data_IF_388135321927
#
_entry.id   IF_388135321927
#
_cell.length_a   1.000
_cell.length_b   1.000
_cell.length_c   1.000
_cell.angle_alpha   90.00
_cell.angle_beta   90.00
_cell.angle_gamma   90.00
#
_symmetry.space_group_name_H-M   'P 1'
#
loop_
_entity.id
_entity.type
_entity.pdbx_description
1 polymer ?
#
# COMPACT_ATOMS: atom_id res chain seq x y z
N UNK A 1 3.25 64.57 14.41
CA UNK A 1 3.56 63.63 15.13
C UNK A 1 2.85 63.60 16.26
N UNK A 2 2.07 62.68 16.82
CA UNK A 2 3.04 61.02 16.67
C UNK A 2 1.61 59.80 15.98
N UNK A 3 1.69 59.24 15.00
CA UNK A 3 2.10 57.85 15.33
C UNK A 3 0.61 56.61 16.10
N UNK A 4 0.12 56.06 15.48
CA UNK A 4 -0.22 54.81 16.01
C UNK A 4 -0.47 53.53 14.82
N UNK A 5 0.34 52.28 14.53
CA UNK A 5 0.14 51.00 13.89
C UNK A 5 -0.48 50.21 14.37
N UNK A 6 -1.34 49.85 13.33
CA UNK A 6 -1.57 47.72 13.53
C UNK A 6 -2.15 47.24 12.35
N UNK A 7 -1.68 46.71 11.47
CA UNK A 7 -1.72 46.28 10.49
C UNK A 7 -1.68 44.60 11.56
N UNK A 8 -2.89 44.12 11.27
CA UNK A 8 -3.20 42.57 11.25
C UNK A 8 -3.72 41.92 9.95
N UNK A 9 -2.83 41.12 9.08
CA UNK A 9 -3.17 39.71 8.40
C UNK A 9 -2.41 38.97 9.42
N UNK A 10 -4.35 38.13 9.54
CA UNK A 10 -4.27 36.56 9.48
C UNK A 10 -5.73 36.38 9.43
N UNK A 11 -5.68 35.57 8.73
CA UNK A 11 -6.78 34.31 8.80
C UNK A 11 -6.95 33.66 7.44
N UNK A 12 -5.83 33.73 6.30
CA UNK A 12 -5.61 31.94 5.69
C UNK A 12 -5.49 31.43 6.17
N UNK A 13 -6.25 30.93 6.70
CA UNK A 13 -6.00 29.07 7.13
C UNK A 13 -5.21 28.40 5.82
N UNK A 14 -4.42 27.70 6.18
CA UNK A 14 -3.22 27.28 5.46
C UNK A 14 -4.45 25.81 4.69
N UNK A 15 -4.96 26.06 3.25
CA UNK A 15 -5.30 24.66 2.77
C UNK A 15 -4.32 23.91 2.88
N UNK A 16 -4.55 22.61 3.54
CA UNK A 16 -3.87 21.86 3.87
C UNK A 16 -3.97 20.94 1.64
N UNK A 17 -2.64 21.69 1.16
CA UNK A 17 -2.08 21.26 0.19
C UNK A 17 -0.89 20.31 0.13
N UNK A 18 -0.75 19.02 -0.36
CA UNK A 18 -0.14 18.64 -0.97
C UNK A 18 1.28 18.69 -0.03
N UNK A 19 1.57 17.73 0.83
CA UNK A 19 2.78 17.17 1.39
C UNK A 19 2.71 16.17 2.14
N UNK A 20 1.99 15.08 1.58
CA UNK A 20 2.57 13.98 1.94
C UNK A 20 3.82 13.28 1.29
N UNK A 21 4.80 13.36 2.17
CA UNK A 21 6.22 13.55 1.30
C UNK A 21 6.21 12.40 0.17
N UNK A 22 6.31 12.54 -0.67
CA UNK A 22 6.66 11.89 -1.71
C UNK A 22 7.70 10.84 -2.08
N UNK A 23 7.05 10.22 -1.36
CA UNK A 23 8.11 8.69 -1.37
C UNK A 23 8.25 8.43 -2.66
N UNK A 24 9.43 8.02 -3.24
CA UNK A 24 9.26 7.33 -4.39
C UNK A 24 8.65 5.51 -4.60
N UNK A 25 7.23 6.12 -5.62
CA UNK A 25 6.87 4.86 -5.76
C UNK A 25 7.02 4.07 -5.99
N UNK A 26 7.00 2.42 -5.22
CA UNK A 26 7.30 1.64 -5.62
C UNK A 26 5.87 0.50 -7.01
N UNK A 27 6.95 0.67 -8.50
CA UNK A 27 6.33 0.42 -9.47
C UNK A 27 6.15 -1.08 -9.34
N UNK A 28 4.56 -2.08 -9.27
CA UNK A 28 4.38 -3.12 -8.56
C UNK A 28 4.57 -3.86 -9.94
N UNK A 29 4.52 -3.31 -11.41
CA UNK A 29 4.82 -4.33 -12.80
C UNK A 29 6.59 -4.64 -13.07
N UNK A 30 7.38 -4.37 -11.64
CA UNK A 30 8.76 -4.41 -11.84
C UNK A 30 8.59 -5.70 -11.06
N UNK A 31 7.93 -6.40 -10.31
CA UNK A 31 7.74 -7.57 -9.86
C UNK A 31 7.65 -8.70 -10.93
N UNK A 32 7.02 -8.55 -11.86
CA UNK A 32 6.48 -9.04 -13.32
C UNK A 32 7.90 -9.21 -13.84
N UNK A 33 8.83 -8.35 -13.77
CA UNK A 33 9.83 -8.24 -14.96
C UNK A 33 11.18 -9.48 -14.80
N UNK A 34 11.17 -9.87 -15.66
CA UNK A 34 12.18 -11.11 -16.23
C UNK A 34 13.72 -10.54 -16.79
N UNK A 35 14.51 -11.50 -16.51
CA UNK A 35 16.01 -11.23 -16.69
C UNK A 35 16.99 -10.23 -16.21
N UNK A 36 16.25 -9.22 -15.21
CA UNK A 36 17.33 -8.66 -14.72
C UNK A 36 17.62 -9.04 -13.13
N UNK A 37 18.66 -7.87 -12.42
CA UNK A 37 18.65 -8.35 -10.67
C UNK A 37 17.07 -8.56 -10.01
N UNK A 38 17.10 -9.00 -9.11
CA UNK A 38 16.11 -9.16 -8.37
C UNK A 38 15.72 -7.53 -7.68
N UNK A 39 14.46 -7.72 -8.15
CA UNK A 39 13.65 -6.28 -7.65
C UNK A 39 13.77 -6.27 -6.31
N UNK A 40 14.21 -5.16 -5.87
CA UNK A 40 14.24 -4.65 -4.03
C UNK A 40 12.89 -4.22 -3.90
N UNK A 41 12.45 -5.22 -3.09
CA UNK A 41 11.15 -4.45 -2.80
C UNK A 41 11.24 -3.14 -1.24
N UNK A 42 10.52 -2.31 -1.01
CA UNK A 42 10.63 -0.86 -0.55
C UNK A 42 10.13 -1.11 1.05
N UNK A 43 10.87 -2.42 1.57
CA UNK A 43 10.28 -2.41 3.04
C UNK A 43 11.45 -1.56 3.73
N UNK A 44 11.16 -0.70 4.61
CA UNK A 44 11.81 0.03 5.80
C UNK A 44 11.71 -0.44 7.06
N UNK A 45 12.85 0.06 7.30
CA UNK A 45 12.94 -0.03 9.17
C UNK A 45 11.25 0.49 10.18
N UNK A 46 10.35 -0.20 10.47
CA UNK A 46 9.05 -0.16 11.30
C UNK A 46 9.25 1.45 11.18
N UNK A 47 8.68 2.20 10.94
CA UNK A 47 8.19 3.34 10.63
C UNK A 47 6.75 2.84 10.34
N UNK A 48 6.16 1.92 10.30
CA UNK A 48 4.70 2.26 10.09
C UNK A 48 3.73 2.68 8.72
N UNK A 49 4.81 3.92 8.48
CA UNK A 49 4.36 5.12 6.86
C UNK A 49 4.15 3.89 5.74
N UNK A 50 2.30 4.36 5.73
CA UNK A 50 1.96 3.72 3.94
C UNK A 50 3.32 3.82 3.19
N UNK A 51 2.98 2.42 2.27
CA UNK A 51 4.00 2.57 1.33
C UNK A 51 3.26 2.93 -0.03
N UNK A 52 3.79 3.87 -0.66
CA UNK A 52 2.87 4.47 -2.32
C UNK A 52 3.70 3.25 -2.79
N UNK A 53 2.66 2.61 -3.53
CA UNK A 53 2.70 2.07 -4.87
C UNK A 53 2.05 2.33 -6.30
N UNK A 54 2.79 2.26 -7.39
CA UNK A 54 1.77 1.96 -8.55
C UNK A 54 1.23 0.41 -9.08
N UNK A 55 0.46 0.41 -9.88
CA UNK A 55 0.45 -0.88 -10.94
C UNK A 55 -0.90 -0.33 -11.97
N UNK A 56 0.47 -0.88 -13.55
CA UNK A 56 -0.70 -0.32 -14.31
C UNK A 56 -0.78 1.41 -14.57
N UNK A 57 0.30 2.41 -14.15
CA UNK A 57 -0.09 3.76 -14.16
C UNK A 57 -1.13 4.07 -12.82
N UNK A 58 -1.26 3.30 -12.18
CA UNK A 58 -2.83 3.89 -11.41
C UNK A 58 -1.87 3.62 -9.46
N UNK A 59 -1.94 4.77 -9.26
CA UNK A 59 -1.52 4.96 -7.60
C UNK A 59 -2.62 4.21 -6.87
N UNK A 60 -1.74 3.41 -5.93
CA UNK A 60 -2.35 2.93 -4.49
C UNK A 60 -1.25 3.47 -3.10
N UNK A 61 -1.75 3.13 -2.08
CA UNK A 61 -0.66 2.78 -0.52
C UNK A 61 -1.18 1.18 -0.34
N UNK A 62 -0.12 1.00 0.45
CA UNK A 62 0.14 -0.07 1.24
C UNK A 62 -0.07 -0.16 2.82
N UNK A 63 -0.40 -0.52 3.44
CA UNK A 63 -0.73 0.11 4.89
C UNK A 63 0.56 -0.37 5.83
N UNK A 64 0.66 -0.67 6.92
CA UNK A 64 1.92 -1.39 7.75
C UNK A 64 1.57 -0.94 8.90
N UNK A 65 0.60 -0.88 9.29
CA UNK A 65 0.05 -0.81 10.63
C UNK A 65 -1.42 -1.59 10.97
N UNK A 66 -1.15 -3.07 11.01
CA UNK A 66 -2.33 -3.79 11.60
C UNK A 66 -2.69 -4.05 13.29
N UNK A 67 -3.52 -3.80 13.55
CA UNK A 67 -4.11 -4.87 15.23
C UNK A 67 -3.71 -6.23 14.88
N UNK A 68 -4.06 -6.66 15.96
CA UNK A 68 -4.17 -8.04 16.37
C UNK A 68 -5.75 -8.66 15.83
N UNK A 69 -6.37 -7.91 15.73
CA UNK A 69 -7.70 -8.16 14.72
C UNK A 69 -7.86 -8.07 13.44
N UNK A 70 -7.17 -6.90 12.92
CA UNK A 70 -6.76 -6.89 11.45
C UNK A 70 -6.61 -8.50 10.93
N UNK A 71 -5.44 -8.31 11.61
CA UNK A 71 -4.61 -9.89 11.23
C UNK A 71 -5.23 -10.56 11.02
N UNK A 72 -6.78 -11.34 11.96
CA UNK A 72 -7.45 -12.36 12.23
C UNK A 72 -8.39 -12.01 11.10
N UNK A 73 -8.79 -11.30 10.85
CA UNK A 73 -9.67 -11.19 9.65
C UNK A 73 -9.17 -11.78 8.34
N UNK A 74 -8.05 -10.39 7.97
CA UNK A 74 -7.31 -10.99 6.92
C UNK A 74 -6.80 -12.59 6.92
N UNK A 75 -6.26 -13.42 7.85
CA UNK A 75 -6.30 -14.92 7.91
C UNK A 75 -7.94 -15.27 7.50
N UNK A 76 -8.57 -14.84 7.82
CA UNK A 76 -10.29 -15.67 8.35
C UNK A 76 -10.31 -15.56 6.69
N UNK A 77 -10.10 -14.41 6.05
CA UNK A 77 -10.70 -14.32 4.56
C UNK A 77 -9.76 -15.49 3.52
N UNK A 78 -8.36 -15.54 3.83
CA UNK A 78 -7.67 -16.31 3.09
C UNK A 78 -7.75 -18.10 3.42
N UNK A 79 -8.53 -18.60 4.28
CA UNK A 79 -9.39 -19.22 4.67
C UNK A 79 -10.32 -19.74 3.55
N UNK A 80 -10.95 -18.77 3.75
CA UNK A 80 -12.30 -19.20 2.47
C UNK A 80 -11.96 -19.98 1.02
N UNK A 81 -12.47 -21.18 1.26
CA UNK A 81 -12.25 -21.92 -0.46
C UNK A 81 -13.39 -21.70 -0.98
N UNK A 82 -13.73 -21.83 -2.38
CA UNK A 82 -14.71 -21.50 -3.67
C UNK A 82 -15.49 -20.09 -3.52
N UNK A 83 -14.71 -19.34 -2.76
CA UNK A 83 -15.10 -17.88 -3.53
C UNK A 83 -13.80 -16.83 -3.45
N UNK A 84 -13.61 -16.00 -4.49
CA UNK A 84 -12.84 -15.35 -4.56
C UNK A 84 -13.18 -14.05 -3.89
N UNK A 85 -12.28 -13.61 -3.13
CA UNK A 85 -12.16 -13.14 -2.11
C UNK A 85 -11.45 -11.98 -2.03
N UNK A 86 -10.22 -11.79 -3.27
CA UNK A 86 -9.02 -10.78 -3.24
C UNK A 86 -9.41 -9.53 -3.04
N UNK A 87 -10.21 -8.86 -3.67
CA UNK A 87 -10.44 -7.58 -3.37
C UNK A 87 -11.00 -7.86 -2.10
N UNK A 88 -11.49 -8.07 -1.11
CA UNK A 88 -11.83 -7.54 0.29
C UNK A 88 -10.44 -8.22 1.08
N UNK A 89 -9.30 -9.19 0.85
CA UNK A 89 -8.18 -9.04 1.02
C UNK A 89 -7.20 -7.93 0.56
N UNK A 90 -7.25 -7.33 -0.54
CA UNK A 90 -6.80 -5.98 -0.89
C UNK A 90 -7.30 -4.87 -0.13
N UNK A 91 -8.66 -4.38 0.17
CA UNK A 91 -9.18 -3.79 1.75
C UNK A 91 -8.57 -3.66 2.89
N UNK A 92 -8.03 -4.99 3.33
CA UNK A 92 -7.47 -4.85 4.76
C UNK A 92 -6.46 -3.76 4.28
N UNK A 93 -5.74 -4.34 3.32
CA UNK A 93 -4.08 -4.39 2.81
C UNK A 93 -3.81 -2.85 2.29
N UNK A 94 -4.89 -2.16 1.77
CA UNK A 94 -4.59 -0.87 1.33
C UNK A 94 -5.32 -0.06 2.17
N UNK A 95 -4.10 1.78 2.42
CA UNK A 95 -5.00 2.61 3.19
C UNK A 95 -5.37 3.54 2.19
N UNK A 96 -5.12 3.46 0.76
CA UNK A 96 -5.34 4.57 -0.46
C UNK A 96 -5.49 3.68 -1.58
N UNK A 97 -6.85 4.08 -2.60
CA UNK A 97 -6.94 3.44 -4.13
C UNK A 97 -7.76 2.27 -4.03
N UNK A 98 -8.46 1.87 -4.41
CA UNK A 98 -9.70 1.06 -5.42
C UNK A 98 -9.47 -0.61 -4.76
N UNK A 99 -9.51 -1.22 -3.62
CA UNK A 99 -9.23 -2.82 -4.10
C UNK A 99 -9.77 -3.14 -4.86
N UNK A 100 -11.24 -3.07 -6.00
CA UNK A 100 -12.05 -3.55 -6.49
C UNK A 100 -11.09 -2.98 -7.72
N UNK A 101 -10.55 -2.06 -8.52
CA UNK A 101 -9.88 -1.53 -9.37
C UNK A 101 -8.70 -2.56 -9.25
N UNK A 102 -7.80 -2.31 -8.56
CA UNK A 102 -6.46 -3.43 -8.28
C UNK A 102 -6.81 -4.75 -8.81
N UNK A 103 -7.47 -5.49 -7.98
CA UNK A 103 -8.02 -6.65 -8.43
C UNK A 103 -8.49 -7.13 -9.51
N UNK A 104 -9.67 -6.32 -10.50
CA UNK A 104 -9.92 -6.59 -11.66
C UNK A 104 -8.65 -6.28 -12.64
N UNK A 105 -7.54 -5.31 -12.60
CA UNK A 105 -6.35 -5.20 -12.79
C UNK A 105 -5.51 -6.48 -12.44
N UNK A 106 -5.52 -7.08 -11.65
CA UNK A 106 -4.72 -8.37 -11.02
C UNK A 106 -5.09 -9.31 -12.10
N UNK A 107 -6.45 -9.90 -11.64
CA UNK A 107 -7.65 -11.01 -12.03
C UNK A 107 -7.26 -12.01 -13.55
N UNK A 108 -6.46 -10.93 -13.81
CA UNK A 108 -6.74 -11.52 -15.98
C UNK A 108 -5.81 -11.87 -15.93
N UNK A 109 -4.51 -12.07 -15.27
CA UNK A 109 -3.09 -12.73 -15.25
C UNK A 109 -3.49 -14.28 -14.52
N UNK A 110 -1.87 -14.48 -15.36
CA UNK A 110 -1.97 -16.13 -14.97
C UNK A 110 -1.73 -16.44 -13.56
N UNK A 111 -2.09 -17.56 -12.72
CA UNK A 111 -1.94 -17.82 -11.48
C UNK A 111 -0.98 -17.65 -11.31
N UNK A 112 0.37 -17.48 -11.45
CA UNK A 112 1.90 -17.41 -11.15
C UNK A 112 1.81 -15.76 -11.04
N UNK A 113 1.77 -15.09 -11.83
CA UNK A 113 1.86 -13.55 -11.77
C UNK A 113 0.96 -12.96 -10.84
N UNK A 114 -0.26 -13.43 -10.21
CA UNK A 114 -1.47 -12.77 -9.43
C UNK A 114 -0.34 -12.98 -8.10
N UNK A 115 -0.28 -14.43 -8.07
CA UNK A 115 0.73 -14.61 -6.86
C UNK A 115 1.75 -13.90 -6.31
N UNK A 116 2.88 -13.64 -7.48
CA UNK A 116 3.91 -12.87 -6.87
C UNK A 116 3.81 -11.58 -6.82
N UNK A 117 2.56 -11.45 -7.43
CA UNK A 117 2.42 -10.12 -7.24
C UNK A 117 1.89 -9.83 -5.73
N UNK A 118 0.87 -10.64 -4.85
CA UNK A 118 0.40 -10.44 -4.26
C UNK A 118 1.34 -10.97 -2.51
N UNK A 119 2.29 -11.89 -3.34
CA UNK A 119 3.69 -12.04 -2.66
C UNK A 119 3.94 -10.83 -1.79
N UNK A 120 4.24 -9.56 -3.30
CA UNK A 120 4.66 -8.68 -2.94
C UNK A 120 4.39 -7.53 -1.77
N UNK A 121 2.93 -7.72 -2.15
CA UNK A 121 2.24 -6.73 -1.43
C UNK A 121 2.27 -7.05 -0.05
N UNK A 122 2.08 -9.07 0.09
CA UNK A 122 2.04 -8.98 1.68
C UNK A 122 3.61 -8.67 2.39
N UNK A 123 4.44 -8.73 1.87
CA UNK A 123 6.00 -8.49 1.91
C UNK A 123 6.23 -7.12 2.70
N UNK A 124 5.55 -6.37 1.95
CA UNK A 124 5.29 -4.52 1.92
C UNK A 124 4.71 -4.26 2.91
N UNK A 125 3.53 -4.83 3.28
CA UNK A 125 2.62 -4.88 4.04
C UNK A 125 3.13 -5.26 5.47
N UNK A 126 4.25 -6.28 5.51
CA UNK A 126 4.64 -6.41 6.50
C UNK A 126 4.09 -7.90 7.51
N UNK A 127 2.67 -8.48 6.27
CA UNK A 127 2.45 -9.77 6.50
C UNK A 127 3.17 -10.85 6.46
N UNK A 128 4.18 -10.85 5.92
CA UNK A 128 4.98 -11.84 5.29
C UNK A 128 6.44 -11.59 5.40
N UNK A 129 7.26 -12.14 5.83
CA UNK A 129 8.81 -11.84 5.91
C UNK A 129 9.25 -12.21 4.49
N UNK A 130 10.45 -12.12 4.19
CA UNK A 130 11.48 -12.10 2.66
C UNK A 130 11.35 -13.24 1.96
N UNK A 131 11.34 -14.31 2.85
CA UNK A 131 10.84 -15.89 2.13
C UNK A 131 9.68 -15.75 1.82
N UNK A 132 8.68 -15.20 2.22
CA UNK A 132 6.91 -15.88 1.83
C UNK A 132 6.43 -16.19 3.07
N UNK A 133 7.19 -16.57 3.86
CA UNK A 133 6.41 -16.91 5.67
C UNK A 133 5.44 -15.84 6.12
N UNK A 134 4.23 -15.99 6.32
CA UNK A 134 3.14 -15.17 7.14
C UNK A 134 3.84 -15.16 8.48
N UNK A 135 4.21 -13.93 9.12
CA UNK A 135 4.64 -13.22 10.16
C UNK A 135 3.56 -13.91 11.61
N UNK A 136 2.46 -14.04 11.64
CA UNK A 136 1.52 -14.07 11.96
C UNK A 136 0.78 -15.70 12.51
N UNK A 137 1.52 -16.91 11.55
CA UNK A 137 1.59 -17.96 11.50
C UNK A 137 2.27 -18.64 12.22
#
# INVERSE_FOLDING_TARGET
MPENKSKKDKNDAPRLGDTAAAGERFDLDDVLAVGGDPVALPIVPNNYEPVPISFLGVDYAIGRRYTGSTVREFFALMRVTGTDRAAEVLDIVLTDGDPNQLWSDISPLSIYESNKLFEAIYKIAGLMNLSGKFLAS
#
